data_IF_673307876408
#
_entry.id   IF_673307876408
#
_cell.length_a   1.000
_cell.length_b   1.000
_cell.length_c   1.000
_cell.angle_alpha   90.00
_cell.angle_beta   90.00
_cell.angle_gamma   90.00
#
_symmetry.space_group_name_H-M   'P 1'
#
loop_
_entity.id
_entity.type
_entity.pdbx_description
1 polymer ?
#
# COMPACT_ATOMS: atom_id res chain seq x y z
N UNK A 1 -11.09 19.41 7.87
CA UNK A 1 -11.11 18.40 8.49
C UNK A 1 -10.03 17.77 8.68
N UNK A 2 -9.85 17.83 9.78
CA UNK A 2 -8.26 16.63 10.06
C UNK A 2 -8.49 15.45 10.75
N UNK A 3 -8.01 14.37 9.95
CA UNK A 3 -8.34 13.12 10.41
C UNK A 3 -6.85 12.88 11.25
N UNK A 4 -7.18 13.69 12.20
CA UNK A 4 -6.41 12.74 14.08
C UNK A 4 -6.85 11.87 14.43
N UNK A 5 -6.11 10.78 14.28
CA UNK A 5 -7.10 9.54 15.13
C UNK A 5 -7.98 8.29 14.75
N UNK A 6 -8.35 8.40 13.43
CA UNK A 6 -8.88 7.39 13.07
C UNK A 6 -8.02 5.89 13.12
N UNK A 7 -8.50 5.12 13.79
CA UNK A 7 -8.54 3.69 13.38
C UNK A 7 -8.84 3.47 12.27
N UNK A 8 -7.98 3.24 11.12
CA UNK A 8 -8.82 2.65 10.14
C UNK A 8 -9.26 1.07 9.98
N UNK A 9 -10.06 1.25 10.13
CA UNK A 9 -11.22 0.06 10.06
C UNK A 9 -11.43 -0.40 9.26
N UNK A 10 -9.63 -0.80 8.20
CA UNK A 10 -10.43 -1.64 6.62
C UNK A 10 -10.33 -2.96 7.11
N UNK A 11 -11.41 -3.33 6.71
CA UNK A 11 -11.79 -4.46 6.13
C UNK A 11 -10.76 -5.57 5.05
N UNK A 12 -10.37 -6.38 5.55
CA UNK A 12 -9.98 -7.31 4.05
C UNK A 12 -11.27 -7.86 3.02
N UNK A 13 -11.12 -7.10 1.97
CA UNK A 13 -11.89 -8.08 1.03
C UNK A 13 -11.13 -8.54 -0.26
N UNK A 14 -9.64 -8.65 0.00
CA UNK A 14 -8.92 -9.50 -1.30
C UNK A 14 -8.05 -10.87 -0.82
N UNK A 15 -7.07 -11.15 -1.33
CA UNK A 15 -6.60 -12.33 -1.40
C UNK A 15 -5.13 -12.49 -1.83
N UNK A 16 -4.15 -12.67 -0.98
CA UNK A 16 -3.22 -13.27 -1.92
C UNK A 16 -1.53 -12.32 -0.22
N UNK A 17 -0.62 -11.79 -1.02
CA UNK A 17 -0.09 -11.59 0.34
C UNK A 17 0.92 -10.01 -0.10
N UNK A 18 1.53 -9.65 1.58
CA UNK A 18 1.70 -8.42 1.21
C UNK A 18 3.12 -8.73 1.99
N UNK A 19 4.49 -8.72 1.59
CA UNK A 19 5.64 -8.22 2.62
C UNK A 19 6.01 -6.93 2.55
N UNK A 20 6.74 -6.45 4.01
CA UNK A 20 7.55 -5.55 3.89
C UNK A 20 8.78 -5.54 4.96
N UNK A 21 9.63 -4.75 4.29
CA UNK A 21 10.66 -5.23 5.49
C UNK A 21 11.25 -3.18 5.49
N UNK A 22 12.14 -3.15 6.67
CA UNK A 22 12.53 -1.91 6.86
C UNK A 22 13.85 -1.78 7.02
N UNK A 23 14.77 -1.04 6.35
CA UNK A 23 15.98 -1.17 6.21
C UNK A 23 16.75 -1.94 6.07
N UNK A 24 16.06 -3.30 5.07
CA UNK A 24 16.48 -4.48 5.10
C UNK A 24 15.44 -5.75 6.31
N UNK A 25 15.55 -5.19 7.58
CA UNK A 25 14.75 -6.46 8.10
C UNK A 25 13.67 -6.01 7.99
N UNK A 26 12.58 -7.69 7.77
CA UNK A 26 11.77 -7.98 7.67
C UNK A 26 10.58 -7.16 8.87
N UNK A 27 9.22 -6.38 8.92
CA UNK A 27 8.75 -6.21 9.73
C UNK A 27 6.78 -6.71 9.45
N UNK A 28 6.75 -6.96 8.18
CA UNK A 28 5.55 -7.02 7.99
C UNK A 28 5.58 -8.72 6.95
N UNK A 29 4.49 -9.16 7.40
CA UNK A 29 4.16 -10.52 6.54
C UNK A 29 2.73 -10.59 6.60
N UNK A 30 1.54 -10.35 5.68
CA UNK A 30 0.06 -10.02 5.74
C UNK A 30 -0.69 -11.02 4.58
N UNK A 31 -1.26 -11.50 4.82
CA UNK A 31 -2.44 -12.15 4.05
C UNK A 31 -3.97 -11.53 4.32
N UNK A 32 -3.99 -10.25 5.59
CA UNK A 32 -5.25 -9.66 5.41
C UNK A 32 -4.66 -8.73 4.69
N UNK A 33 -5.55 -8.49 2.92
CA UNK A 33 -5.47 -7.44 2.21
C UNK A 33 -6.48 -6.72 1.85
N UNK A 34 -6.22 -5.89 1.64
CA UNK A 34 -7.42 -4.62 1.03
C UNK A 34 -7.14 -4.37 -0.23
N UNK A 35 -7.62 -4.45 -1.51
CA UNK A 35 -7.70 -3.92 -2.76
C UNK A 35 -8.68 -3.06 -3.12
N UNK A 36 -9.12 -2.02 -3.09
CA UNK A 36 -10.60 -1.25 -3.11
C UNK A 36 -10.47 -0.69 -4.28
N UNK A 37 -11.04 -0.47 -5.24
CA UNK A 37 -11.17 0.82 -6.46
C UNK A 37 -12.14 2.12 -5.44
N UNK A 38 -11.60 3.16 -5.84
CA UNK A 38 -12.49 4.32 -5.15
C UNK A 38 -12.19 5.23 -6.44
N UNK A 39 -13.18 6.49 -6.70
CA UNK A 39 -13.50 7.24 -6.74
C UNK A 39 -12.62 7.51 -7.96
N UNK A 40 -11.41 8.14 -7.61
CA UNK A 40 -10.24 8.40 -8.07
C UNK A 40 -8.88 7.79 -8.37
N UNK A 41 -9.16 6.45 -7.85
CA UNK A 41 -7.95 5.16 -8.02
C UNK A 41 -8.09 3.93 -7.03
N UNK A 42 -7.15 4.03 -6.61
CA UNK A 42 -7.20 2.30 -5.69
C UNK A 42 -6.62 2.37 -4.36
N UNK A 43 -6.83 1.93 -3.46
CA UNK A 43 -6.17 1.89 -1.95
C UNK A 43 -5.80 0.51 -2.35
N UNK A 44 -4.69 0.39 -1.56
CA UNK A 44 -4.08 -0.90 -1.60
C UNK A 44 -3.32 -1.04 0.32
N UNK A 45 -3.63 -2.60 1.03
CA UNK A 45 -3.25 -1.99 2.17
C UNK A 45 -2.74 -3.68 2.63
N UNK A 46 -1.30 -3.88 2.96
CA UNK A 46 -0.95 -5.32 3.83
C UNK A 46 -1.35 -4.85 5.13
N UNK A 47 -2.18 -5.48 5.94
CA UNK A 47 -2.20 -4.81 7.79
C UNK A 47 -1.87 -6.70 8.44
N UNK A 48 -1.32 -6.19 9.35
CA UNK A 48 -1.20 -7.61 10.45
C UNK A 48 -1.34 -7.46 12.04
N UNK A 49 -3.06 -7.54 11.54
CA UNK A 49 -3.64 -7.40 13.07
C UNK A 49 -3.45 -5.88 13.82
N UNK A 50 -3.63 -4.70 12.89
CA UNK A 50 -3.62 -3.04 13.09
C UNK A 50 -1.68 -2.70 14.16
N UNK A 51 -1.30 -4.08 13.94
CA UNK A 51 0.47 -3.75 14.48
C UNK A 51 1.02 -3.40 14.11
N UNK A 52 1.32 -3.88 12.32
CA UNK A 52 1.90 -3.41 11.42
C UNK A 52 1.13 -3.56 9.53
N UNK A 53 1.29 -2.57 9.09
CA UNK A 53 0.90 -2.33 8.01
C UNK A 53 1.24 -1.19 6.99
N UNK A 54 1.21 -1.34 5.64
CA UNK A 54 1.51 -0.26 4.83
C UNK A 54 0.33 0.04 3.54
N UNK A 55 0.00 1.26 4.01
CA UNK A 55 -1.25 1.92 3.12
C UNK A 55 -0.69 2.97 1.92
N UNK A 56 -0.98 2.70 1.06
CA UNK A 56 -0.85 3.15 -0.28
C UNK A 56 -1.79 3.81 -1.18
N UNK A 57 -2.00 3.99 -2.00
CA UNK A 57 -3.22 4.53 -3.25
C UNK A 57 -2.15 4.87 -4.36
N UNK A 58 -2.88 4.03 -6.00
CA UNK A 58 -2.76 4.25 -7.01
C UNK A 58 -3.37 4.80 -7.18
N UNK A 59 -3.03 5.91 -8.73
CA UNK A 59 -4.20 6.84 -9.82
C UNK A 59 -5.08 5.66 -10.58
N UNK A 60 -6.34 6.65 -10.92
CA UNK A 60 -7.38 5.82 -11.88
C UNK A 60 -6.78 5.90 -12.98
N UNK A 61 -6.01 7.28 -12.98
CA UNK A 61 -5.13 7.41 -14.85
C UNK A 61 -4.60 6.29 -15.19
N UNK A 62 -3.72 5.42 -14.67
CA UNK A 62 -2.88 4.83 -15.50
C UNK A 62 -3.74 3.93 -16.37
N UNK A 63 -3.36 3.81 -17.26
CA UNK A 63 -3.83 2.99 -18.94
C UNK A 63 -3.10 1.79 -18.89
N UNK A 64 -3.71 0.89 -19.12
CA UNK A 64 -3.12 -1.16 -19.32
C UNK A 64 -2.94 -1.38 -18.32
N UNK A 65 -2.71 -2.32 -18.05
CA UNK A 65 -1.87 -3.37 -17.12
C UNK A 65 -0.57 -2.99 -16.77
N UNK A 66 0.06 -1.91 -17.27
CA UNK A 66 1.83 -2.26 -16.50
C UNK A 66 3.33 -2.38 -17.02
N UNK A 67 3.96 -2.36 -16.63
CA UNK A 67 4.28 -2.01 -15.44
C UNK A 67 4.22 -0.60 -15.41
N UNK A 68 3.58 0.11 -14.24
CA UNK A 68 3.65 1.57 -13.82
C UNK A 68 4.59 1.89 -12.57
N UNK A 69 5.38 2.91 -13.01
CA UNK A 69 5.74 3.39 -11.96
C UNK A 69 5.02 4.73 -11.46
N UNK A 70 5.01 4.61 -9.82
CA UNK A 70 3.85 5.98 -9.66
C UNK A 70 4.91 6.49 -8.16
N UNK A 71 5.20 7.44 -8.55
CA UNK A 71 5.99 8.27 -7.21
C UNK A 71 4.41 8.72 -5.83
N UNK A 72 5.61 8.59 -4.70
CA UNK A 72 4.10 9.28 -3.99
C UNK A 72 3.93 10.36 -3.87
N UNK A 73 2.46 10.61 -4.19
CA UNK A 73 1.72 11.74 -4.38
C UNK A 73 0.84 12.48 -3.54
N UNK A 74 0.44 13.83 -3.00
CA UNK A 74 -0.74 14.11 -2.12
C UNK A 74 -2.06 13.61 -3.03
N UNK A 75 -2.28 12.40 -2.96
CA UNK A 75 -3.37 11.72 -3.02
C UNK A 75 -4.31 11.70 -2.14
N UNK A 76 -5.84 10.95 -2.28
CA UNK A 76 -7.22 10.85 -1.74
C UNK A 76 -6.76 10.50 -0.06
N UNK A 77 -5.71 9.83 0.33
CA UNK A 77 -4.95 9.14 1.46
C UNK A 77 -3.52 9.66 1.37
N UNK A 78 -3.51 10.35 2.25
CA UNK A 78 -1.78 10.11 2.33
C UNK A 78 -0.98 8.70 2.72
N UNK A 79 -0.24 8.33 1.89
CA UNK A 79 0.94 6.69 1.88
C UNK A 79 1.91 6.62 3.24
N UNK A 80 1.56 6.19 4.27
CA UNK A 80 2.01 5.85 5.41
C UNK A 80 2.38 4.33 5.91
N UNK A 81 3.40 4.31 6.51
CA UNK A 81 3.10 2.87 7.21
C UNK A 81 3.52 2.61 8.54
N UNK A 82 2.98 1.71 9.24
CA UNK A 82 2.73 1.51 10.58
C UNK A 82 4.13 0.26 11.60
N UNK A 83 5.01 0.30 12.12
CA UNK A 83 5.83 -0.37 12.78
C UNK A 83 5.61 -0.77 13.95
N UNK A 84 5.08 -1.48 14.57
CA UNK A 84 5.22 -1.78 15.88
C UNK A 84 4.41 -0.84 16.76
N UNK A 85 3.16 -0.63 16.17
CA UNK A 85 2.34 0.40 16.65
C UNK A 85 2.52 1.93 16.36
N UNK A 86 4.31 2.43 15.58
CA UNK A 86 4.01 3.30 15.21
C UNK A 86 4.05 3.90 14.00
N UNK A 87 3.20 4.88 13.90
CA UNK A 87 2.68 5.69 12.08
C UNK A 87 3.64 6.69 11.92
N UNK A 88 4.37 6.15 11.01
CA UNK A 88 5.04 7.17 10.08
C UNK A 88 4.45 7.48 8.11
N UNK A 89 4.40 8.58 8.49
CA UNK A 89 4.29 9.10 7.04
C UNK A 89 5.27 8.92 6.07
N UNK A 90 5.05 8.39 4.96
CA UNK A 90 5.98 8.58 3.64
C UNK A 90 6.15 10.02 3.32
N UNK A 91 7.72 10.24 3.11
CA UNK A 91 8.02 11.67 2.46
C UNK A 91 8.38 11.10 0.59
N UNK A 92 8.96 10.44 0.49
CA UNK A 92 8.84 10.18 -0.83
C UNK A 92 8.91 9.02 -1.08
N UNK A 93 9.36 8.68 -2.22
CA UNK A 93 9.18 7.12 -2.47
C UNK A 93 8.38 6.26 -3.86
N UNK A 94 8.42 5.27 -4.38
CA UNK A 94 7.80 4.87 -5.56
C UNK A 94 6.98 3.38 -5.24
N UNK A 95 6.21 3.03 -6.46
CA UNK A 95 5.29 1.51 -6.29
C UNK A 95 5.51 1.30 -7.73
N UNK A 96 6.09 0.51 -8.55
CA UNK A 96 6.32 -0.38 -9.61
C UNK A 96 4.89 -1.11 -9.11
N UNK A 97 3.90 -1.33 -10.21
CA UNK A 97 2.87 -1.97 -9.84
C UNK A 97 2.34 -2.35 -11.54
N UNK A 98 1.81 -3.99 -11.39
CA UNK A 98 1.20 -4.54 -12.31
C UNK A 98 0.03 -5.21 -12.09
N UNK A 99 -1.17 -4.51 -12.61
CA UNK A 99 -2.57 -5.00 -12.95
C UNK A 99 -2.64 -6.50 -13.55
N UNK A 100 -3.37 -7.37 -12.95
CA UNK A 100 -3.03 -8.97 -13.27
C UNK A 100 -4.18 -8.55 -15.09
N UNK A 101 -5.14 -7.97 -14.81
CA UNK A 101 -5.94 -7.91 -16.34
C UNK A 101 -6.43 -6.74 -16.27
N UNK A 102 -7.09 -5.96 -17.82
CA UNK A 102 -8.01 -5.09 -17.80
C UNK A 102 -9.32 -4.49 -16.97
N UNK A 103 -9.33 -5.78 -16.26
CA UNK A 103 -10.40 -5.44 -15.49
C UNK A 103 -10.45 -4.99 -14.24
N UNK A 104 -9.08 -5.25 -13.85
CA UNK A 104 -8.16 -5.11 -12.82
C UNK A 104 -8.58 -5.42 -11.16
N UNK A 105 -9.25 -7.13 -11.76
CA UNK A 105 -9.55 -7.59 -10.90
C UNK A 105 -8.52 -7.90 -9.31
N UNK A 106 -7.01 -7.83 -10.04
CA UNK A 106 -5.92 -8.24 -9.03
C UNK A 106 -4.65 -6.92 -9.34
N UNK A 107 -3.61 -6.88 -8.42
CA UNK A 107 -2.14 -6.22 -8.57
C UNK A 107 -1.41 -6.56 -8.07
N UNK A 108 -0.33 -6.69 -8.67
CA UNK A 108 1.45 -7.31 -8.37
C UNK A 108 1.91 -5.94 -8.20
N UNK A 109 3.01 -5.69 -7.56
CA UNK A 109 4.32 -4.85 -7.62
C UNK A 109 5.61 -4.84 -6.05
N UNK A 110 6.33 -3.83 -6.32
CA UNK A 110 7.24 -3.47 -5.41
C UNK A 110 7.07 -2.21 -4.94
N UNK A 111 7.31 -1.81 -3.09
CA UNK A 111 7.04 -0.69 -2.42
C UNK A 111 8.54 -0.09 -2.49
N UNK A 112 9.06 0.78 -2.59
CA UNK A 112 10.12 1.35 -2.03
C UNK A 112 9.75 2.87 -2.00
N UNK A 113 9.60 2.87 -0.35
CA UNK A 113 9.16 3.92 0.31
C UNK A 113 10.15 4.75 1.18
N UNK A 114 10.17 5.98 1.60
CA UNK A 114 10.86 6.31 2.42
C UNK A 114 10.25 7.38 3.73
N UNK A 115 10.27 7.31 5.33
CA UNK A 115 9.61 7.53 5.69
C UNK A 115 10.56 8.72 6.49
N UNK A 116 9.27 9.54 6.75
CA UNK A 116 9.55 10.80 7.28
C UNK A 116 9.68 10.40 8.77
N UNK A 117 11.30 11.09 9.08
CA UNK A 117 12.10 10.70 10.29
C UNK A 117 13.29 9.84 10.20
N UNK A 118 13.70 9.07 8.90
CA UNK A 118 14.52 8.20 8.33
C UNK A 118 13.72 7.05 8.38
N UNK A 119 14.63 5.49 7.55
CA UNK A 119 14.19 4.56 7.16
C UNK A 119 13.76 4.44 5.91
N UNK A 120 13.90 3.25 5.20
CA UNK A 120 13.44 3.01 4.03
C UNK A 120 13.16 1.58 3.86
N UNK A 121 11.87 1.58 3.87
CA UNK A 121 10.70 0.57 3.66
C UNK A 121 10.77 0.13 2.12
N UNK A 122 10.85 -1.18 1.81
CA UNK A 122 10.65 -1.91 0.80
C UNK A 122 9.60 -3.11 0.89
N UNK A 123 9.10 -3.39 -0.23
CA UNK A 123 7.92 -4.90 -0.05
C UNK A 123 7.74 -5.37 -1.26
N UNK A 124 7.16 -6.50 -0.89
CA UNK A 124 6.02 -6.80 -2.38
C UNK A 124 4.99 -7.42 -1.92
N UNK A 125 4.14 -7.64 -3.16
CA UNK A 125 3.31 -7.40 -3.26
C UNK A 125 1.95 -8.58 -4.27
N UNK A 126 1.14 -9.28 -4.25
CA UNK A 126 0.10 -9.43 -5.06
C UNK A 126 -0.73 -10.35 -4.38
N UNK A 127 -1.74 -9.74 -4.88
CA UNK A 127 -3.63 -9.42 -4.52
C UNK A 127 -4.35 -9.53 -5.65
N UNK A 128 -5.61 -10.13 -5.14
CA UNK A 128 -6.46 -10.34 -6.37
C UNK A 128 -7.89 -9.83 -5.11
N UNK A 129 -8.70 -9.55 -5.90
CA UNK A 129 -10.10 -9.71 -5.31
C UNK A 129 -10.94 -11.29 -5.05
N UNK A 130 -11.10 -10.98 -3.89
CA UNK A 130 -11.94 -12.52 -3.65
C UNK A 130 -13.05 -12.37 -4.70
#
# INVERSE_FOLDING_TARGET
MKIEDAQLDVEANAIGMFTGAVDGKAFLESNFLTFQKVRSGYIIVGNENNKNWIIFTLPGTLQGEGPHDVDCYPGILDWQVKIENVRYRVSLGSVTVTFQNEARTGVKGNVNLFLKGGGKVTGSFNIREQ
#
